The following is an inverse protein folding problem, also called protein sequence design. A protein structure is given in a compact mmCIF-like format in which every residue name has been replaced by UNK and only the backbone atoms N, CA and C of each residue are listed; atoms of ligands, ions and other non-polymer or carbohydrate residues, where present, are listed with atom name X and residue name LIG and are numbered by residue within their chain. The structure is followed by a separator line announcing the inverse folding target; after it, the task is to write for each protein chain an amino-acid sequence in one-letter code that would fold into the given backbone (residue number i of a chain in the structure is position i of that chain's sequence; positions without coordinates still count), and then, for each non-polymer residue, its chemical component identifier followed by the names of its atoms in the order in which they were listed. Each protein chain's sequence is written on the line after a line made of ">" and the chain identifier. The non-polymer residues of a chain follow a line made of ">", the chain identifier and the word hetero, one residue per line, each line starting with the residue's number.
data_IF_996195943325
#
_entry.id   IF_996195943325
#
_cell.length_a   1.000
_cell.length_b   1.000
_cell.length_c   1.000
_cell.angle_alpha   90.00
_cell.angle_beta   90.00
_cell.angle_gamma   90.00
#
_symmetry.space_group_name_H-M   'P 1'
#
loop_
_entity.id
_entity.type
_entity.pdbx_description
1 polymer ?
#
# COMPACT_ATOMS: atom_id res chain seq x y z
N UNK A 1 7.42 -8.14 -19.72
CA UNK A 1 8.46 -7.69 -19.96
C UNK A 1 8.38 -6.84 -18.68
N UNK A 2 9.23 -7.36 -17.44
CA UNK A 2 9.57 -7.04 -16.01
C UNK A 2 10.74 -6.10 -16.45
N UNK A 3 11.27 -5.51 -15.35
CA UNK A 3 12.45 -4.59 -15.32
C UNK A 3 13.58 -5.75 -14.78
N UNK A 4 13.50 -7.15 -14.75
CA UNK A 4 14.44 -8.15 -14.46
C UNK A 4 14.17 -9.24 -15.00
N UNK A 5 13.31 -8.82 -16.09
CA UNK A 5 13.21 -9.94 -16.85
C UNK A 5 13.76 -10.05 -17.94
N UNK A 6 14.72 -11.48 -18.61
CA UNK A 6 15.62 -11.52 -19.65
C UNK A 6 14.49 -11.99 -20.56
N UNK A 7 14.29 -10.58 -21.32
CA UNK A 7 13.28 -10.68 -22.68
C UNK A 7 13.46 -9.22 -23.45
N UNK A 8 14.17 -9.80 -24.47
CA UNK A 8 14.52 -8.41 -25.30
C UNK A 8 13.59 -8.64 -26.53
N UNK A 9 12.22 -9.72 -26.38
CA UNK A 9 11.36 -9.58 -27.67
C UNK A 9 10.11 -9.53 -26.65
N UNK A 10 9.17 -8.75 -26.93
CA UNK A 10 7.84 -8.60 -26.91
C UNK A 10 7.14 -9.66 -27.31
N UNK A 11 6.60 -10.43 -26.67
CA UNK A 11 5.64 -11.68 -27.26
C UNK A 11 4.96 -11.46 -28.82
N UNK A 12 4.48 -11.88 -29.71
CA UNK A 12 4.05 -11.55 -31.08
C UNK A 12 2.48 -11.35 -30.50
N UNK A 13 2.02 -10.26 -30.60
CA UNK A 13 0.47 -10.19 -30.42
C UNK A 13 -0.07 -11.01 -31.56
N UNK A 14 -0.83 -12.00 -31.50
CA UNK A 14 -1.42 -12.93 -32.59
C UNK A 14 -3.05 -12.06 -32.96
N UNK A 15 -3.33 -11.29 -32.01
CA UNK A 15 -4.83 -10.01 -32.64
C UNK A 15 -4.66 -9.03 -32.18
N UNK A 16 -5.75 -7.99 -32.81
CA UNK A 16 -5.86 -7.04 -32.43
C UNK A 16 -6.83 -6.74 -31.58
N UNK A 17 -6.63 -6.76 -30.25
CA UNK A 17 -7.52 -6.76 -29.07
C UNK A 17 -8.24 -5.41 -29.42
N UNK A 18 -9.49 -5.59 -28.71
CA UNK A 18 -10.67 -4.45 -28.77
C UNK A 18 -9.75 -2.93 -28.41
N UNK A 19 -9.37 -3.23 -27.32
CA UNK A 19 -8.74 -2.57 -26.60
C UNK A 19 -8.14 -1.62 -27.78
N UNK A 20 -7.11 -2.30 -28.34
CA UNK A 20 -6.01 -1.80 -29.42
C UNK A 20 -6.50 -0.74 -30.40
N UNK A 21 -8.02 -0.89 -30.57
CA UNK A 21 -8.88 -0.23 -31.28
C UNK A 21 -9.60 0.96 -31.04
N UNK A 22 -9.20 1.30 -29.80
CA UNK A 22 -9.88 2.66 -29.19
C UNK A 22 -8.75 3.52 -29.42
N UNK A 23 -9.35 5.08 -29.12
CA UNK A 23 -8.53 6.05 -28.84
C UNK A 23 -7.75 6.15 -27.16
N UNK A 24 -6.83 6.46 -27.19
CA UNK A 24 -6.40 6.76 -25.72
C UNK A 24 -7.26 7.54 -24.95
N UNK A 25 -7.18 6.89 -23.63
CA UNK A 25 -8.48 7.43 -22.68
C UNK A 25 -7.55 8.86 -21.83
N UNK A 26 -8.44 9.50 -21.58
CA UNK A 26 -7.85 10.28 -20.63
C UNK A 26 -7.48 9.75 -19.19
N UNK A 27 -6.74 9.78 -18.16
CA UNK A 27 -7.07 9.08 -17.17
C UNK A 27 -7.69 10.39 -16.33
N UNK A 28 -8.82 9.55 -15.48
CA UNK A 28 -9.66 10.36 -14.51
C UNK A 28 -8.96 10.12 -13.44
N UNK A 29 -8.75 11.42 -12.63
CA UNK A 29 -8.44 11.56 -11.54
C UNK A 29 -8.90 10.98 -10.40
N UNK A 30 -8.48 10.70 -9.70
CA UNK A 30 -9.09 9.82 -8.14
C UNK A 30 -10.09 10.77 -7.51
N UNK A 31 -11.51 10.74 -7.14
CA UNK A 31 -12.45 11.59 -6.91
C UNK A 31 -11.77 12.72 -5.20
N UNK A 32 -10.72 12.28 -4.66
CA UNK A 32 -9.97 12.96 -3.87
C UNK A 32 -9.06 14.09 -4.01
N UNK A 33 -8.44 14.57 -3.38
CA UNK A 33 -7.73 15.82 -3.25
C UNK A 33 -6.54 15.39 -3.75
N UNK A 34 -5.26 15.93 -4.10
CA UNK A 34 -4.17 15.31 -4.57
C UNK A 34 -3.35 15.46 -3.09
N UNK A 35 -3.82 14.04 -2.16
CA UNK A 35 -2.50 13.50 -0.95
C UNK A 35 -2.17 12.27 -1.21
N UNK A 36 -1.24 12.40 -0.47
CA UNK A 36 -0.08 10.97 -0.72
C UNK A 36 -1.13 10.07 0.04
N UNK A 37 -0.98 8.44 0.04
CA UNK A 37 -1.86 7.67 0.07
C UNK A 37 -0.80 7.06 1.36
N UNK A 38 -1.64 6.88 2.56
CA UNK A 38 -1.32 6.90 3.97
C UNK A 38 -2.36 5.55 4.96
N UNK A 39 -1.69 4.91 6.10
CA UNK A 39 -2.72 4.42 6.42
C UNK A 39 -3.73 4.79 7.51
N UNK A 40 -2.74 6.37 8.17
CA UNK A 40 -3.61 7.11 9.22
C UNK A 40 -4.79 7.67 8.35
N UNK A 41 -4.77 8.23 7.03
CA UNK A 41 -5.65 9.05 6.36
C UNK A 41 -6.75 7.95 5.09
N UNK A 42 -5.96 6.88 4.90
CA UNK A 42 -7.06 6.39 3.77
C UNK A 42 -7.76 4.81 4.70
N UNK A 43 -7.62 4.70 5.27
CA UNK A 43 -7.81 2.98 5.87
C UNK A 43 -7.91 3.45 7.29
N UNK A 44 -7.36 3.92 8.63
CA UNK A 44 -7.95 3.67 9.98
C UNK A 44 -9.45 4.52 9.98
N UNK A 45 -9.37 5.82 9.43
CA UNK A 45 -11.10 6.42 9.28
C UNK A 45 -11.89 5.51 8.71
N UNK A 46 -11.70 4.60 7.25
CA UNK A 46 -12.94 3.71 6.82
C UNK A 46 -13.18 2.47 7.95
N UNK A 47 -12.18 1.95 8.40
CA UNK A 47 -11.90 1.06 9.48
C UNK A 47 -13.26 1.44 10.91
N UNK A 48 -12.79 2.41 11.47
CA UNK A 48 -13.28 3.16 12.36
C UNK A 48 -15.25 3.18 12.07
N UNK A 49 -15.05 3.68 11.06
CA UNK A 49 -16.76 3.96 10.56
C UNK A 49 -17.17 2.81 10.34
N UNK A 50 -16.88 2.04 9.68
CA UNK A 50 -17.48 0.73 9.04
C UNK A 50 -17.42 -0.70 9.68
N UNK A 51 -16.33 -0.71 10.78
CA UNK A 51 -16.38 -1.88 11.45
C UNK A 51 -16.00 -1.72 12.80
N UNK A 52 -15.93 -0.20 13.05
CA UNK A 52 -15.14 -0.07 14.53
C UNK A 52 -16.38 -0.61 15.36
N UNK A 53 -17.95 -0.10 15.11
CA UNK A 53 -19.33 -0.90 15.94
C UNK A 53 -18.73 -1.72 16.83
N UNK A 54 -18.42 -2.74 15.59
CA UNK A 54 -18.21 -4.24 16.08
C UNK A 54 -16.42 -4.66 16.73
N UNK A 55 -15.85 -4.15 16.33
CA UNK A 55 -14.37 -4.64 16.12
C UNK A 55 -13.02 -3.31 17.32
N UNK A 56 -13.96 -2.71 17.87
CA UNK A 56 -13.26 -1.55 18.45
C UNK A 56 -14.18 -1.49 19.95
N UNK A 57 -13.86 -0.77 21.13
CA UNK A 57 -14.22 -0.15 21.98
C UNK A 57 -14.89 -1.70 22.85
N UNK A 58 -16.00 -1.61 22.85
CA UNK A 58 -17.18 -2.98 23.82
C UNK A 58 -17.97 -3.85 22.37
N UNK A 59 -17.95 -3.58 21.55
CA UNK A 59 -17.86 -4.38 20.16
C UNK A 59 -17.20 -6.05 20.23
N UNK A 60 -18.11 -6.76 20.22
CA UNK A 60 -18.23 -8.14 20.43
C UNK A 60 -17.03 -8.85 19.65
N UNK A 61 -16.85 -8.58 18.25
CA UNK A 61 -15.85 -8.97 17.25
C UNK A 61 -14.21 -7.87 17.48
N UNK A 62 -14.37 -7.49 18.55
CA UNK A 62 -12.83 -6.87 19.05
C UNK A 62 -12.13 -8.35 19.47
N UNK A 63 -13.10 -9.07 20.32
CA UNK A 63 -12.43 -10.25 20.91
C UNK A 63 -11.62 -11.08 19.68
N UNK A 64 -12.00 -11.32 18.55
CA UNK A 64 -11.68 -12.05 17.64
C UNK A 64 -10.66 -11.18 16.55
N UNK A 65 -10.72 -9.90 16.24
CA UNK A 65 -10.17 -9.21 15.70
C UNK A 65 -10.47 -7.35 16.26
N UNK A 66 -9.33 -6.92 16.91
CA UNK A 66 -9.42 -5.78 17.49
C UNK A 66 -8.83 -4.14 16.63
N UNK A 67 -9.86 -4.03 15.97
CA UNK A 67 -9.28 -2.86 14.63
C UNK A 67 -8.89 -1.71 15.74
N UNK A 68 -9.02 -1.38 17.08
CA UNK A 68 -8.35 0.44 17.52
C UNK A 68 -7.16 0.20 17.53
N UNK A 69 -6.84 1.34 16.41
CA UNK A 69 -5.27 1.52 16.80
C UNK A 69 -4.56 2.01 18.10
N UNK A 70 -3.56 1.07 18.12
CA UNK A 70 -2.79 1.03 18.81
C UNK A 70 -1.28 1.17 18.90
N UNK A 71 -0.17 1.61 20.03
CA UNK A 71 0.99 1.19 19.73
C UNK A 71 1.37 -0.22 19.27
N UNK A 72 2.04 -0.79 18.69
CA UNK A 72 3.19 -2.03 18.33
C UNK A 72 4.24 -1.66 18.24
N UNK A 73 5.31 -2.60 18.57
CA UNK A 73 6.39 -3.16 17.97
C UNK A 73 6.43 -3.40 16.39
N UNK A 74 7.62 -3.08 15.65
CA UNK A 74 8.86 -2.32 15.97
C UNK A 74 8.27 -0.93 16.14
N UNK A 75 7.66 -0.29 15.51
CA UNK A 75 7.48 1.13 14.74
C UNK A 75 6.40 1.43 14.23
N UNK A 76 5.47 0.37 13.49
CA UNK A 76 3.65 0.62 13.19
C UNK A 76 3.25 0.24 14.04
N UNK A 77 1.98 0.82 14.02
CA UNK A 77 0.61 0.53 14.80
C UNK A 77 0.37 -0.92 14.49
N UNK A 78 -1.08 -1.39 15.68
CA UNK A 78 -1.83 -2.28 15.04
C UNK A 78 -3.11 -1.50 14.93
N UNK A 79 -4.08 -1.87 13.82
CA UNK A 79 -4.40 -2.94 13.37
C UNK A 79 -3.36 -3.30 12.07
N UNK A 80 -2.67 -1.69 11.48
CA UNK A 80 -1.82 -2.40 10.53
C UNK A 80 -0.92 -3.16 10.16
N UNK A 81 0.24 -3.77 11.68
CA UNK A 81 0.90 -4.80 11.26
C UNK A 81 0.30 -6.08 11.11
N UNK A 82 -0.79 -6.32 11.55
CA UNK A 82 -1.95 -7.59 11.71
C UNK A 82 -2.67 -7.48 10.08
N UNK A 83 -2.69 -6.61 9.72
CA UNK A 83 -3.93 -6.63 8.06
C UNK A 83 -2.30 -6.45 6.79
N UNK A 84 -1.47 -6.17 7.53
CA UNK A 84 0.01 -6.32 6.24
C UNK A 84 0.75 -7.86 6.49
N UNK A 85 0.05 -8.85 7.58
CA UNK A 85 0.97 -10.19 7.69
C UNK A 85 1.98 -9.95 8.02
N UNK A 86 2.56 -8.97 9.19
CA UNK A 86 3.88 -8.59 9.90
C UNK A 86 4.99 -8.85 8.71
N UNK A 87 5.65 -7.86 8.60
CA UNK A 87 6.87 -8.59 7.43
C UNK A 87 7.94 -8.95 8.40
N UNK A 88 8.80 -9.78 8.08
CA UNK A 88 10.04 -10.11 8.53
C UNK A 88 11.33 -9.61 8.27
N UNK A 89 11.17 -8.19 7.75
CA UNK A 89 12.36 -7.26 7.35
C UNK A 89 13.89 -7.96 7.13
N UNK A 90 14.13 -8.40 5.70
CA UNK A 90 15.48 -9.40 5.50
C UNK A 90 15.47 -10.28 5.78
N UNK A 91 14.60 -11.17 5.94
CA UNK A 91 14.29 -12.75 6.09
C UNK A 91 13.27 -13.46 5.16
N UNK A 92 13.52 -15.08 5.18
CA UNK A 92 12.51 -15.54 4.69
C UNK A 92 10.58 -15.29 4.83
N UNK A 93 9.89 -14.67 4.70
CA UNK A 93 8.72 -14.70 5.01
C UNK A 93 8.18 -15.95 5.11
N UNK A 94 7.30 -16.29 6.63
CA UNK A 94 6.59 -17.60 6.93
C UNK A 94 5.51 -16.74 7.33
N UNK A 95 4.36 -17.34 6.76
CA UNK A 95 3.16 -17.26 7.20
C UNK A 95 2.88 -18.31 9.04
N UNK A 96 2.46 -17.64 10.27
CA UNK A 96 2.43 -18.56 11.19
C UNK A 96 1.71 -19.53 10.73
N UNK A 97 1.67 -20.93 11.55
CA UNK A 97 0.87 -22.22 11.59
C UNK A 97 -0.16 -21.92 11.53
N UNK A 98 -0.81 -20.54 12.63
CA UNK A 98 -2.36 -20.06 12.78
C UNK A 98 -2.22 -19.02 13.22
N UNK A 99 -2.81 -18.48 12.06
CA UNK A 99 -2.93 -16.89 11.72
C UNK A 99 -3.86 -16.34 12.53
N UNK A 100 -3.52 -15.42 13.31
CA UNK A 100 -4.80 -14.57 13.83
C UNK A 100 -5.87 -14.17 12.52
N UNK A 101 -6.80 -13.86 13.42
CA UNK A 101 -7.81 -12.94 12.16
C UNK A 101 -7.47 -11.58 11.89
N UNK A 102 -7.79 -11.50 10.93
CA UNK A 102 -7.37 -10.24 10.32
C UNK A 102 -5.75 -10.29 9.63
N UNK A 103 -4.76 -11.54 9.59
CA UNK A 103 -3.37 -11.77 9.45
C UNK A 103 -3.75 -11.47 7.75
N UNK A 104 -2.44 -10.74 7.18
CA UNK A 104 -2.67 -10.68 6.04
C UNK A 104 -3.51 -10.22 4.96
N UNK A 105 -5.25 -9.88 5.70
CA UNK A 105 -6.10 -9.55 4.61
C UNK A 105 -6.04 -8.30 3.60
N UNK A 106 -4.91 -7.47 3.89
CA UNK A 106 -5.00 -6.54 2.92
C UNK A 106 -4.13 -7.24 1.56
N UNK A 107 -3.69 -8.52 1.75
CA UNK A 107 -2.96 -9.01 0.68
C UNK A 107 -2.12 -8.49 -0.72
N UNK A 108 -1.57 -7.51 0.29
CA UNK A 108 -0.28 -7.37 -0.56
C UNK A 108 0.85 -7.99 -0.70
N UNK A 109 1.74 -7.61 -1.67
CA UNK A 109 3.22 -8.66 -2.05
C UNK A 109 4.31 -8.07 -0.94
N UNK A 110 4.76 -9.34 -0.53
CA UNK A 110 5.21 -8.90 0.82
C UNK A 110 6.45 -8.38 1.33
N UNK A 111 6.34 -7.55 1.45
CA UNK A 111 7.78 -6.53 1.35
C UNK A 111 9.08 -7.16 2.20
N UNK A 112 10.18 -7.00 1.96
CA UNK A 112 11.07 -7.48 2.54
C UNK A 112 11.62 -8.78 2.72
N UNK A 113 10.49 -10.13 2.43
CA UNK A 113 10.12 -11.01 2.89
C UNK A 113 11.05 -12.24 2.49
N UNK A 114 12.40 -11.57 2.35
CA UNK A 114 13.40 -12.34 2.15
C UNK A 114 15.08 -12.05 2.27
N UNK A 115 15.96 -12.90 2.44
CA UNK A 115 16.94 -12.30 2.46
C UNK A 115 17.68 -11.52 1.64
N UNK A 116 18.52 -10.58 1.59
CA UNK A 116 19.16 -10.30 0.80
C UNK A 116 20.44 -10.92 -0.33
N UNK A 117 20.27 -12.43 -0.01
CA UNK A 117 21.28 -12.84 -0.91
C UNK A 117 19.97 -14.33 -1.92
N UNK A 118 19.16 -14.27 -0.90
CA UNK A 118 18.02 -15.34 -1.40
C UNK A 118 17.53 -15.15 -3.29
N UNK A 119 17.75 -16.46 -3.85
CA UNK A 119 17.67 -16.20 -4.95
C UNK A 119 15.52 -16.27 -5.24
N UNK A 120 14.75 -16.35 -4.67
CA UNK A 120 13.63 -16.12 -4.96
C UNK A 120 13.10 -15.29 -4.56
N UNK A 121 14.02 -14.08 -4.54
CA UNK A 121 13.36 -12.77 -4.14
C UNK A 121 13.56 -12.03 -5.84
N UNK A 122 14.32 -12.66 -6.35
CA UNK A 122 14.47 -12.18 -7.80
C UNK A 122 13.12 -12.98 -8.57
N UNK A 123 12.42 -14.12 -7.84
CA UNK A 123 10.96 -14.69 -8.72
C UNK A 123 9.71 -13.80 -9.31
N UNK A 124 9.81 -13.36 -10.19
CA UNK A 124 8.34 -12.56 -10.63
C UNK A 124 7.17 -13.39 -9.70
N UNK A 125 6.38 -12.40 -9.37
CA UNK A 125 5.17 -13.46 -8.60
C UNK A 125 4.22 -13.44 -9.95
N UNK A 126 3.33 -14.42 -9.83
CA UNK A 126 2.48 -14.68 -10.87
C UNK A 126 1.68 -14.01 -11.09
N UNK A 127 0.69 -13.39 -12.12
CA UNK A 127 -0.10 -12.34 -12.14
C UNK A 127 -1.25 -12.49 -11.25
N UNK A 128 -2.02 -11.38 -10.86
CA UNK A 128 -3.17 -11.65 -10.24
C UNK A 128 -3.10 -12.87 -8.88
N UNK A 129 -1.98 -12.53 -8.16
CA UNK A 129 -2.05 -13.54 -6.84
C UNK A 129 -2.19 -12.76 -5.86
N UNK A 130 -2.28 -11.52 -5.94
CA UNK A 130 -2.02 -10.22 -4.58
C UNK A 130 -2.21 -9.23 -5.07
N UNK A 131 -2.63 -7.90 -4.00
CA UNK A 131 -2.71 -6.93 -4.19
C UNK A 131 -4.67 -6.97 -4.33
N UNK A 132 -5.33 -5.60 -4.57
CA UNK A 132 -6.49 -5.47 -4.52
C UNK A 132 -7.25 -6.69 -5.30
N UNK A 133 -6.98 -7.32 -5.99
CA UNK A 133 -7.42 -8.09 -6.85
C UNK A 133 -7.65 -8.99 -6.10
N UNK A 134 -6.89 -9.65 -5.18
CA UNK A 134 -6.69 -11.14 -4.53
C UNK A 134 -7.16 -10.73 -3.04
N UNK A 135 -7.03 -9.50 -1.78
CA UNK A 135 -7.35 -9.33 -1.23
C UNK A 135 -8.68 -9.26 -0.45
N UNK A 136 -8.62 -9.92 0.60
CA UNK A 136 -9.33 -10.65 1.82
C UNK A 136 -10.05 -9.31 2.10
N UNK A 137 -9.55 -8.27 2.48
CA UNK A 137 -9.77 -7.01 3.06
C UNK A 137 -10.91 -5.97 1.89
N UNK A 138 -10.37 -6.19 0.47
CA UNK A 138 -11.21 -5.84 -0.35
C UNK A 138 -12.25 -6.69 -0.86
N UNK A 139 -12.25 -7.69 -1.15
CA UNK A 139 -13.62 -8.76 -1.14
C UNK A 139 -14.74 -7.96 -0.23
N UNK A 140 -14.45 -8.29 1.54
CA UNK A 140 -15.25 -8.19 2.52
C UNK A 140 -15.70 -6.52 2.12
N UNK A 141 -14.78 -5.26 2.14
CA UNK A 141 -15.44 -4.28 1.49
C UNK A 141 -16.63 -3.95 0.56
N UNK A 142 -16.21 -4.82 -0.64
CA UNK A 142 -16.48 -4.44 -1.57
C UNK A 142 -17.89 -5.09 -2.47
N UNK A 143 -18.00 -6.25 -1.81
CA UNK A 143 -18.94 -7.32 -1.50
C UNK A 143 -20.24 -7.49 -0.63
N UNK A 144 -20.33 -6.42 0.36
CA UNK A 144 -21.52 -6.35 1.16
C UNK A 144 -21.59 -7.55 1.64
N UNK A 145 -21.21 -8.40 1.96
CA UNK A 145 -21.75 -9.63 2.47
C UNK A 145 -21.16 -10.09 3.93
N UNK A 146 -20.23 -9.12 4.13
CA UNK A 146 -19.33 -9.09 5.44
C UNK A 146 -20.79 -8.26 6.82
N UNK A 147 -21.87 -9.11 7.05
CA UNK A 147 -22.85 -8.58 8.25
C UNK A 147 -23.46 -7.49 7.51
N UNK A 148 -23.91 -7.18 5.86
CA UNK A 148 -24.77 -6.54 5.69
C UNK A 148 -24.18 -4.98 5.53
N UNK A 149 -22.51 -4.94 5.79
CA UNK A 149 -22.11 -3.43 5.91
C UNK A 149 -21.50 -3.21 4.42
N UNK A 150 -22.52 -1.82 3.87
CA UNK A 150 -21.83 -1.34 2.51
C UNK A 150 -21.19 0.05 3.28
N UNK A 151 -19.91 -0.16 1.92
CA UNK A 151 -18.80 0.62 2.31
C UNK A 151 -19.45 1.46 1.18
N UNK A 152 -18.97 2.82 1.53
CA UNK A 152 -19.35 4.17 0.11
C UNK A 152 -18.14 4.11 -0.80
N UNK A 153 -18.58 4.17 -1.86
CA UNK A 153 -17.75 4.24 -3.52
C UNK A 153 -16.14 4.93 -2.93
N UNK A 154 -16.12 6.14 -1.84
CA UNK A 154 -14.95 6.80 -2.35
C UNK A 154 -14.01 6.14 -0.95
N UNK A 155 -14.67 5.62 0.31
CA UNK A 155 -14.01 4.82 1.03
C UNK A 155 -13.22 3.64 0.93
N UNK A 156 -14.35 2.81 -0.40
CA UNK A 156 -14.00 1.52 -0.90
C UNK A 156 -12.52 2.00 -2.11
N UNK A 157 -12.87 2.68 -2.72
CA UNK A 157 -11.33 2.97 -3.89
C UNK A 157 -10.38 3.55 -3.22
N UNK A 158 -10.13 3.83 -1.61
CA UNK A 158 -9.10 4.36 -0.93
C UNK A 158 -8.42 3.00 -0.45
N UNK A 159 -9.60 2.11 0.27
CA UNK A 159 -8.13 0.97 0.59
C UNK A 159 -8.00 0.09 -0.73
N UNK A 160 -8.64 0.42 -1.77
CA UNK A 160 -7.83 -0.15 -3.42
C UNK A 160 -6.57 0.28 -3.43
N UNK A 161 -6.67 1.91 -3.59
CA UNK A 161 -5.51 2.49 -3.66
C UNK A 161 -4.56 2.04 -2.56
N UNK A 162 -4.79 2.01 -1.71
CA UNK A 162 -3.60 1.71 -0.56
C UNK A 162 -3.20 0.30 -0.06
N UNK A 163 -3.73 -0.71 -0.61
CA UNK A 163 -3.60 -1.92 -1.05
C UNK A 163 -2.49 -2.18 -2.48
N UNK A 164 -3.05 -1.74 -3.44
CA UNK A 164 -2.22 -1.51 -4.90
C UNK A 164 -1.06 -0.37 -4.76
N UNK A 165 -1.05 0.38 -3.85
CA UNK A 165 0.07 0.96 -3.31
C UNK A 165 1.02 0.49 -2.14
N UNK A 166 1.16 -0.76 -1.87
CA UNK A 166 2.04 -1.96 -1.14
C UNK A 166 1.66 -1.44 0.25
N UNK A 167 0.38 -1.44 0.68
CA UNK A 167 0.34 -0.86 2.04
C UNK A 167 1.05 0.22 2.69
N UNK A 168 1.25 1.34 2.00
CA UNK A 168 2.11 2.04 2.84
C UNK A 168 1.59 2.92 3.91
N UNK A 169 2.35 3.02 5.36
CA UNK A 169 2.14 3.58 6.42
C UNK A 169 1.68 4.74 6.65
N UNK A 170 2.76 5.76 6.26
CA UNK A 170 3.20 7.45 6.16
C UNK A 170 2.52 7.45 4.59
N UNK A 171 2.27 8.81 4.40
CA UNK A 171 2.32 9.45 3.06
C UNK A 171 3.34 10.72 3.32
N UNK A 172 3.45 11.38 2.01
CA UNK A 172 4.57 12.76 2.16
C UNK A 172 4.05 13.71 3.39
N UNK A 173 2.58 13.92 3.27
CA UNK A 173 2.55 14.61 4.65
C UNK A 173 3.13 14.54 5.89
N UNK A 174 2.63 13.55 6.16
CA UNK A 174 2.98 12.77 7.54
C UNK A 174 4.61 13.12 7.45
N UNK A 175 5.56 12.32 6.45
CA UNK A 175 6.84 12.10 6.01
C UNK A 175 7.18 13.37 6.22
N UNK A 176 7.19 14.69 5.65
CA UNK A 176 7.40 16.23 6.06
C UNK A 176 7.23 16.67 7.66
N UNK A 177 6.79 15.99 8.49
CA UNK A 177 6.69 16.40 9.51
C UNK A 177 8.00 15.82 10.36
N UNK A 178 8.30 15.23 10.30
CA UNK A 178 9.62 14.55 10.31
C UNK A 178 10.72 15.15 10.54
N UNK A 179 11.80 15.14 11.69
CA UNK A 179 12.50 16.46 11.38
C UNK A 179 14.16 15.92 10.83
N UNK A 180 14.75 16.60 10.18
CA UNK A 180 16.00 16.23 9.15
C UNK A 180 16.93 15.39 10.49
N UNK A 181 17.37 14.63 9.76
CA UNK A 181 18.03 13.69 10.81
C UNK A 181 19.38 14.24 11.22
N UNK A 182 19.56 13.97 12.31
CA UNK A 182 20.78 14.32 13.41
C UNK A 182 21.44 13.31 14.20
N UNK A 183 22.67 13.56 13.53
CA UNK A 183 23.10 11.81 13.94
C UNK A 183 25.03 11.76 14.16
N UNK A 184 25.91 11.65 14.73
CA UNK A 184 27.12 11.53 14.66
C UNK A 184 27.51 11.14 13.39
N UNK A 185 28.41 12.15 13.08
CA UNK A 185 29.00 12.14 12.38
C UNK A 185 28.43 12.71 10.84
N UNK A 186 27.16 13.21 10.92
CA UNK A 186 26.15 14.13 9.82
C UNK A 186 26.92 15.50 8.82
N UNK A 187 28.18 16.03 9.71
CA UNK A 187 28.89 16.86 9.18
C UNK A 187 29.80 16.78 8.57
N UNK A 188 30.13 15.00 8.64
CA UNK A 188 30.96 14.69 7.65
C UNK A 188 30.34 14.25 5.94
N UNK A 189 29.29 14.42 5.92
CA UNK A 189 28.57 14.28 5.22
C UNK A 189 28.37 15.44 3.66
N UNK A 190 29.35 15.48 2.46
CA UNK A 190 29.20 16.59 1.50
C UNK A 190 27.77 17.22 1.24
N UNK A 191 26.24 16.38 1.48
CA UNK A 191 24.74 16.20 1.44
C UNK A 191 24.63 16.33 2.58
N UNK A 192 24.01 17.02 3.45
CA UNK A 192 22.91 16.43 4.75
C UNK A 192 22.23 15.68 4.25
N UNK A 193 21.39 14.62 4.94
CA UNK A 193 20.08 13.96 4.59
C UNK A 193 19.09 14.99 5.27
N UNK A 194 18.18 15.41 4.25
CA UNK A 194 17.00 16.01 4.22
C UNK A 194 15.97 15.29 4.40
N UNK A 195 14.66 15.39 5.48
CA UNK A 195 13.44 14.89 5.43
C UNK A 195 12.15 15.99 5.17
N UNK A 196 12.00 16.64 6.58
CA UNK A 196 11.27 17.93 6.59
C UNK A 196 11.67 18.96 5.69
N UNK A 197 12.97 19.21 5.18
CA UNK A 197 13.42 20.20 4.75
C UNK A 197 13.90 20.20 3.33
N UNK A 198 13.49 18.83 2.79
CA UNK A 198 13.65 18.23 1.32
C UNK A 198 13.04 19.28 0.18
N UNK A 199 14.05 19.44 -0.74
CA UNK A 199 13.48 20.48 -1.80
C UNK A 199 12.18 19.60 -2.76
N UNK A 200 11.53 20.01 -3.09
CA UNK A 200 10.60 19.59 -3.74
C UNK A 200 11.10 19.44 -5.19
N UNK A 201 11.40 18.18 -6.27
CA UNK A 201 12.08 18.30 -7.56
C UNK A 201 11.09 17.81 -8.06
N UNK A 202 10.46 19.22 -9.22
CA UNK A 202 9.96 18.48 -9.98
C UNK A 202 10.58 17.57 -11.04
N UNK A 203 10.42 16.41 -11.33
CA UNK A 203 10.65 15.19 -12.06
C UNK A 203 10.94 16.11 -13.66
N UNK A 204 11.75 15.50 -14.40
CA UNK A 204 11.82 16.28 -15.81
C UNK A 204 11.11 14.88 -16.54
N UNK A 205 9.62 15.11 -16.88
CA UNK A 205 8.92 14.31 -17.79
C UNK A 205 8.12 15.74 -18.68
N UNK A 206 7.42 14.59 -19.72
CA UNK A 206 6.77 15.66 -20.50
C UNK A 206 6.06 16.67 -19.94
N UNK A 207 6.75 18.16 -19.48
CA UNK A 207 5.86 19.23 -19.36
C UNK A 207 4.58 19.48 -19.98
N UNK A 208 3.37 19.60 -19.53
CA UNK A 208 2.53 20.66 -20.48
C UNK A 208 2.87 21.76 -20.78
N UNK A 209 2.66 22.36 -21.88
CA UNK A 209 3.58 23.51 -22.12
C UNK A 209 2.43 24.85 -21.59
N UNK A 210 1.47 24.60 -20.65
CA UNK A 210 0.52 25.47 -20.20
C UNK A 210 0.52 25.79 -19.17
N UNK A 211 1.30 25.66 -17.83
CA UNK A 211 1.81 26.36 -16.92
C UNK A 211 2.63 27.25 -17.43
N UNK A 212 2.56 28.89 -16.73
CA UNK A 212 2.60 29.85 -17.06
C UNK A 212 3.73 30.15 -15.65
N UNK A 213 4.64 31.02 -15.76
CA UNK A 213 6.43 31.23 -15.37
C UNK A 213 5.85 31.60 -14.26
#
# INVERSE_FOLDING_TARGET
>A
LGCHESSSRTPEGQRNTLALLQAPQSITPPPWTDTTVSYPRYVQPVLDRYCGKCHQGDGEARKTFDLTERPSSPIFTEPYLTLIGRPTWGSPYTIPDKPVPGFGMAGMLMVEGYSTVDPKAYVTPQPMTSLSYRSPLIERVSSGKHHDVKVDEISRLRLIAWVDAMCPYMGEEEIREIPDPVFQGVDWLAVRPKIKTAPHIIRPGPLDSSEPE
#
